data_IF_836281448424
#
_entry.id   IF_836281448424
#
_cell.length_a   1.000
_cell.length_b   1.000
_cell.length_c   1.000
_cell.angle_alpha   90.00
_cell.angle_beta   90.00
_cell.angle_gamma   90.00
#
_symmetry.space_group_name_H-M   'P 1'
#
loop_
_entity.id
_entity.type
_entity.pdbx_description
1 polymer ?
#
# COMPACT_ATOMS: atom_id res chain seq x y z
N UNK A 1 -40.68 -7.77 -10.39
CA UNK A 1 -39.62 -6.32 -10.45
C UNK A 1 -38.02 -6.74 -10.47
N UNK A 2 -37.49 -6.13 -11.28
CA UNK A 2 -36.16 -6.55 -10.80
C UNK A 2 -35.23 -6.47 -9.42
N UNK A 3 -34.57 -7.35 -9.17
CA UNK A 3 -34.32 -6.99 -7.74
C UNK A 3 -32.86 -5.92 -7.63
N UNK A 4 -32.86 -4.95 -6.47
CA UNK A 4 -31.90 -3.99 -6.87
C UNK A 4 -30.81 -4.28 -6.10
N UNK A 5 -29.37 -4.09 -6.69
CA UNK A 5 -28.27 -4.32 -6.55
C UNK A 5 -27.45 -3.40 -6.67
N UNK A 6 -26.28 -3.01 -5.95
CA UNK A 6 -25.00 -2.00 -6.19
C UNK A 6 -23.90 -2.94 -6.54
N UNK A 7 -22.93 -2.60 -6.93
CA UNK A 7 -21.33 -2.87 -6.81
C UNK A 7 -20.69 -2.40 -6.25
N UNK A 8 -19.38 -3.03 -5.79
CA UNK A 8 -18.29 -2.14 -5.11
C UNK A 8 -17.08 -2.73 -5.11
N UNK A 9 -16.22 -2.66 -5.67
CA UNK A 9 -15.09 -2.08 -6.68
C UNK A 9 -13.67 -1.79 -5.68
N UNK A 10 -12.42 -2.37 -5.45
CA UNK A 10 -11.73 -1.91 -4.65
C UNK A 10 -10.25 -2.16 -5.10
N UNK A 11 -9.10 -1.24 -5.30
CA UNK A 11 -7.56 -1.96 -5.73
C UNK A 11 -6.76 -1.35 -4.45
N UNK A 12 -5.88 -2.32 -3.54
CA UNK A 12 -4.83 -1.70 -2.91
C UNK A 12 -3.65 -1.23 -4.02
N UNK A 13 -2.86 -0.15 -4.07
CA UNK A 13 -1.74 0.94 -4.69
C UNK A 13 -1.30 0.16 -5.87
N UNK A 14 -1.32 0.25 -6.44
CA UNK A 14 -0.05 -0.14 -8.40
C UNK A 14 -0.14 -1.64 -8.48
N UNK A 15 0.50 -1.89 -7.31
CA UNK A 15 0.81 -3.76 -7.48
C UNK A 15 -0.19 -4.32 -8.18
N UNK A 16 -1.37 -4.55 -7.56
CA UNK A 16 -2.94 -5.08 -7.95
C UNK A 16 -2.83 -4.99 -9.76
N UNK A 17 -2.71 -3.50 -10.19
CA UNK A 17 -3.30 -3.86 -11.62
C UNK A 17 -2.19 -4.55 -12.52
N UNK A 18 -0.70 -4.78 -11.49
CA UNK A 18 -0.37 -6.43 -12.88
C UNK A 18 -0.68 -7.93 -12.59
N UNK A 19 -1.80 -7.66 -11.83
CA UNK A 19 -2.16 -9.56 -11.88
C UNK A 19 -3.46 -9.38 -12.38
N UNK A 20 -4.01 -8.47 -13.20
CA UNK A 20 -5.87 -8.77 -14.30
C UNK A 20 -6.86 -8.82 -13.25
N UNK A 21 -6.76 -8.04 -12.07
CA UNK A 21 -7.73 -7.26 -11.21
C UNK A 21 -7.74 -6.19 -11.05
N UNK A 22 -7.39 -5.05 -12.27
CA UNK A 22 -8.12 -3.94 -12.78
C UNK A 22 -9.27 -3.49 -11.92
N UNK A 23 -9.63 -2.35 -11.76
CA UNK A 23 -10.93 -1.92 -11.34
C UNK A 23 -11.70 -1.83 -12.41
N UNK A 24 -11.31 -1.89 -13.38
CA UNK A 24 -12.04 -2.12 -14.62
C UNK A 24 -12.70 -3.67 -14.66
N UNK A 25 -11.55 -4.21 -14.48
CA UNK A 25 -11.97 -6.00 -14.65
C UNK A 25 -13.15 -6.12 -14.06
N UNK A 26 -12.53 -5.43 -12.62
CA UNK A 26 -13.90 -5.87 -11.30
C UNK A 26 -15.33 -4.89 -11.96
N UNK A 27 -15.58 -4.07 -12.53
CA UNK A 27 -16.62 -3.19 -13.16
C UNK A 27 -17.35 -4.31 -13.90
N UNK A 28 -16.52 -4.70 -15.19
CA UNK A 28 -17.13 -5.21 -15.83
C UNK A 28 -17.58 -6.68 -15.73
N UNK A 29 -16.86 -7.22 -14.84
CA UNK A 29 -17.57 -8.80 -13.87
C UNK A 29 -18.89 -8.57 -13.72
N UNK A 30 -19.14 -7.25 -12.27
CA UNK A 30 -19.77 -7.38 -11.81
C UNK A 30 -21.03 -7.06 -12.74
N UNK A 31 -21.15 -5.83 -14.16
CA UNK A 31 -21.97 -5.36 -14.78
C UNK A 31 -22.74 -6.91 -15.32
N UNK A 32 -21.66 -7.68 -15.62
CA UNK A 32 -22.30 -8.58 -16.68
C UNK A 32 -22.82 -9.69 -15.82
N UNK A 33 -22.47 -10.09 -14.88
CA UNK A 33 -23.17 -10.51 -13.38
C UNK A 33 -24.53 -10.27 -13.23
N UNK A 34 -24.35 -9.14 -13.27
CA UNK A 34 -25.86 -8.06 -13.05
C UNK A 34 -26.56 -8.70 -13.95
N UNK A 35 -26.17 -8.36 -15.26
CA UNK A 35 -26.91 -8.66 -16.83
C UNK A 35 -27.34 -10.40 -17.19
N UNK A 36 -26.59 -11.27 -16.77
CA UNK A 36 -26.83 -12.54 -16.53
C UNK A 36 -27.93 -13.09 -15.72
N UNK A 37 -28.15 -12.22 -14.43
CA UNK A 37 -29.10 -12.64 -13.60
C UNK A 37 -30.41 -11.71 -12.99
N UNK A 38 -29.96 -11.27 -13.99
CA UNK A 38 -31.49 -10.05 -14.43
C UNK A 38 -31.87 -9.24 -13.18
N UNK A 39 -30.59 -8.68 -12.51
CA UNK A 39 -30.63 -7.64 -11.45
C UNK A 39 -30.08 -6.20 -12.00
N UNK A 40 -30.96 -5.31 -11.10
CA UNK A 40 -31.01 -3.78 -11.34
C UNK A 40 -29.77 -3.50 -10.79
N UNK A 41 -28.62 -3.15 -11.21
CA UNK A 41 -27.42 -2.40 -10.50
C UNK A 41 -27.83 -0.78 -10.47
N UNK A 42 -27.82 -0.35 -9.46
CA UNK A 42 -28.35 1.16 -9.16
C UNK A 42 -26.88 1.64 -9.51
N UNK A 43 -25.73 1.07 -8.99
CA UNK A 43 -24.62 1.87 -8.69
C UNK A 43 -23.13 1.25 -8.16
N UNK A 44 -22.23 1.65 -8.96
CA UNK A 44 -20.92 0.73 -8.69
C UNK A 44 -20.21 1.89 -7.45
N UNK A 45 -19.64 1.62 -6.40
CA UNK A 45 -18.73 2.20 -5.93
C UNK A 45 -17.17 1.86 -5.69
N UNK A 46 -16.66 2.92 -5.78
CA UNK A 46 -15.19 2.60 -5.84
C UNK A 46 -13.93 3.24 -5.02
N UNK A 47 -13.24 2.68 -4.89
CA UNK A 47 -12.11 2.84 -3.82
C UNK A 47 -10.74 2.42 -4.43
N UNK A 48 -10.18 3.64 -4.87
CA UNK A 48 -9.03 3.75 -5.98
C UNK A 48 -7.56 3.50 -4.21
N UNK A 49 -7.11 2.91 -4.70
CA UNK A 49 -5.81 2.67 -3.35
C UNK A 49 -4.87 4.14 -3.55
N UNK A 50 -4.63 5.15 -3.03
CA UNK A 50 -4.34 6.10 -2.86
C UNK A 50 -2.92 5.84 -2.25
N UNK A 51 -1.94 6.02 -3.50
CA UNK A 51 -0.03 5.57 -3.11
C UNK A 51 0.01 6.58 -1.83
N UNK A 52 0.91 5.57 -1.03
CA UNK A 52 1.59 6.37 0.04
C UNK A 52 0.35 7.13 1.30
N UNK A 53 -0.08 6.15 1.50
CA UNK A 53 -1.07 6.49 2.84
C UNK A 53 -0.33 5.35 3.33
N UNK A 54 -0.90 5.55 4.92
CA UNK A 54 -0.27 4.63 6.32
C UNK A 54 -1.79 3.38 5.54
N UNK A 55 -1.64 2.03 5.87
CA UNK A 55 -2.45 0.77 5.02
C UNK A 55 -2.44 1.00 6.57
N UNK A 56 -3.85 1.82 7.20
CA UNK A 56 -4.03 1.36 8.52
C UNK A 56 -4.50 0.06 8.60
N UNK A 57 -3.93 -0.95 9.03
CA UNK A 57 -4.33 -2.67 9.41
C UNK A 57 -5.71 -2.93 9.75
N UNK A 58 -5.90 -1.85 10.88
CA UNK A 58 -7.13 -1.64 11.65
C UNK A 58 -8.82 -1.37 10.41
N UNK A 59 -8.49 -0.93 9.29
CA UNK A 59 -9.14 -1.26 8.71
C UNK A 59 -10.52 -0.08 8.69
N UNK A 60 -10.64 0.99 9.60
CA UNK A 60 -11.94 1.85 9.86
C UNK A 60 -11.68 3.01 9.54
N UNK A 61 -10.55 3.56 9.35
CA UNK A 61 -9.87 5.18 9.56
C UNK A 61 -9.66 6.18 8.32
N UNK A 62 -9.14 5.82 7.34
CA UNK A 62 -8.88 6.58 6.18
C UNK A 62 -9.18 6.89 4.88
N UNK A 63 -9.41 5.49 4.19
CA UNK A 63 -9.12 5.39 3.04
C UNK A 63 -10.29 4.71 1.81
N UNK A 64 -11.46 4.80 2.39
CA UNK A 64 -13.12 3.98 1.66
C UNK A 64 -13.97 5.23 1.72
N UNK A 65 -13.34 6.12 0.92
CA UNK A 65 -14.69 7.05 0.83
C UNK A 65 -16.10 6.51 -0.12
N UNK A 66 -16.06 5.41 -0.96
CA UNK A 66 -16.65 4.72 -1.91
C UNK A 66 -17.31 3.96 -0.80
N UNK A 67 -16.29 2.77 0.50
CA UNK A 67 -17.55 1.91 0.77
C UNK A 67 -18.24 3.25 1.65
N UNK A 68 -17.66 4.43 2.50
CA UNK A 68 -18.74 5.43 3.50
C UNK A 68 -20.28 5.13 2.40
N UNK A 69 -19.95 6.10 1.00
CA UNK A 69 -20.72 6.18 0.84
C UNK A 69 -21.89 5.04 0.15
N UNK A 70 -21.56 3.82 -0.23
CA UNK A 70 -22.17 2.79 -0.03
C UNK A 70 -23.15 2.39 1.18
N UNK A 71 -22.13 2.48 2.40
CA UNK A 71 -23.20 2.45 3.58
C UNK A 71 -24.14 3.28 3.83
N UNK A 72 -23.88 4.35 3.80
CA UNK A 72 -24.50 5.44 3.38
C UNK A 72 -26.12 5.58 2.32
N UNK A 73 -25.67 5.19 1.26
CA UNK A 73 -27.08 5.11 0.31
C UNK A 73 -27.59 3.67 0.98
N UNK A 74 -27.15 2.69 1.02
CA UNK A 74 -27.95 1.45 1.07
C UNK A 74 -29.28 2.00 2.44
N UNK A 75 -29.03 2.71 3.57
CA UNK A 75 -29.74 3.15 3.96
C UNK A 75 -31.14 3.96 3.53
N UNK A 76 -30.59 4.47 2.38
CA UNK A 76 -32.04 5.84 2.18
C UNK A 76 -32.55 4.71 0.47
N UNK A 77 -31.79 4.07 0.18
CA UNK A 77 -32.55 3.00 -0.90
C UNK A 77 -32.42 1.27 -0.68
N UNK A 78 -33.53 1.05 -1.20
CA UNK A 78 -33.87 -0.54 -1.31
C UNK A 78 -33.38 -1.03 -2.42
N UNK A 79 -32.39 -1.64 -1.63
CA UNK A 79 -30.92 -2.60 -2.26
C UNK A 79 -31.33 -3.69 -1.69
N UNK A 80 -31.36 -4.69 -2.24
CA UNK A 80 -31.44 -6.45 -1.61
C UNK A 80 -29.62 -7.21 -1.42
N UNK A 81 -28.58 -6.57 -2.11
CA UNK A 81 -27.39 -7.06 -2.47
C UNK A 81 -26.28 -6.01 -2.59
N UNK A 82 -25.45 -6.32 -2.23
CA UNK A 82 -24.09 -5.96 -2.67
C UNK A 82 -22.84 -7.17 -3.50
N UNK A 83 -22.80 -6.75 -4.91
CA UNK A 83 -21.79 -7.34 -5.52
C UNK A 83 -20.58 -7.19 -5.23
N UNK A 84 -19.78 -7.99 -5.21
CA UNK A 84 -18.46 -7.56 -5.15
C UNK A 84 -17.35 -8.98 -5.63
N UNK A 85 -17.01 -8.81 -6.41
CA UNK A 85 -16.20 -9.50 -7.03
C UNK A 85 -15.36 -11.12 -6.11
N UNK A 86 -14.95 -10.46 -5.07
CA UNK A 86 -15.19 -11.49 -3.76
C UNK A 86 -14.65 -10.52 -2.67
N UNK A 87 -14.96 -11.26 -1.22
CA UNK A 87 -14.90 -10.75 0.17
C UNK A 87 -14.07 -9.65 0.48
N UNK A 88 -12.71 -10.25 -0.09
CA UNK A 88 -11.61 -9.42 0.35
C UNK A 88 -11.64 -8.03 -0.51
N UNK A 89 -12.38 -7.58 -1.14
CA UNK A 89 -12.77 -6.58 -1.71
C UNK A 89 -13.67 -5.80 -0.73
N UNK A 90 -14.27 -5.94 0.03
CA UNK A 90 -15.66 -5.49 0.96
C UNK A 90 -14.51 -5.64 1.98
N UNK A 91 -14.09 -6.15 2.92
CA UNK A 91 -13.19 -6.53 4.17
C UNK A 91 -12.09 -7.07 4.03
N UNK A 92 -10.65 -6.45 4.55
CA UNK A 92 -9.73 -6.95 5.05
C UNK A 92 -9.32 -7.86 6.17
N UNK A 93 -9.79 -7.24 7.09
CA UNK A 93 -9.93 -7.62 8.72
C UNK A 93 -10.79 -8.24 9.08
N UNK A 94 -11.01 -9.21 9.95
CA UNK A 94 -12.17 -9.61 10.51
C UNK A 94 -13.14 -8.71 11.28
N UNK A 95 -12.35 -7.66 11.98
CA UNK A 95 -12.97 -6.47 12.64
C UNK A 95 -13.88 -5.33 11.16
N UNK A 96 -13.47 -5.20 10.23
CA UNK A 96 -14.07 -4.59 9.54
C UNK A 96 -14.84 -5.55 9.04
N UNK A 97 -14.90 -6.86 8.80
CA UNK A 97 -15.98 -8.40 8.27
C UNK A 97 -17.40 -7.51 9.27
N UNK A 98 -17.01 -7.73 10.65
CA UNK A 98 -17.78 -7.80 11.66
C UNK A 98 -18.70 -6.39 11.63
N UNK A 99 -18.19 -5.16 11.29
CA UNK A 99 -18.51 -3.97 11.41
C UNK A 99 -19.75 -3.90 9.96
N UNK A 100 -18.88 -4.15 8.98
CA UNK A 100 -19.80 -3.98 7.76
C UNK A 100 -20.68 -4.94 7.35
N UNK A 101 -21.04 -6.33 7.68
CA UNK A 101 -21.51 -7.07 8.31
C UNK A 101 -23.30 -6.49 9.03
N UNK A 102 -22.81 -6.42 10.23
CA UNK A 102 -23.62 -5.38 11.26
C UNK A 102 -24.78 -4.55 10.65
N UNK A 103 -24.03 -3.35 9.84
CA UNK A 103 -24.66 -2.36 9.16
C UNK A 103 -25.34 -2.76 7.90
N UNK A 104 -24.82 -3.73 7.06
CA UNK A 104 -25.92 -4.74 5.74
C UNK A 104 -26.94 -5.34 6.67
N UNK A 105 -26.46 -5.97 7.49
CA UNK A 105 -27.71 -6.84 8.14
C UNK A 105 -28.77 -6.19 8.89
N UNK A 106 -28.75 -4.88 9.45
CA UNK A 106 -29.56 -3.65 9.80
C UNK A 106 -30.50 -3.40 9.12
N UNK A 107 -30.13 -3.13 7.82
CA UNK A 107 -31.19 -2.72 6.03
C UNK A 107 -31.33 -4.40 5.30
N UNK A 108 -30.91 -5.06 6.21
CA UNK A 108 -31.44 -6.20 5.54
C UNK A 108 -31.04 -6.77 3.93
N UNK A 109 -29.71 -6.05 3.98
CA UNK A 109 -28.51 -6.40 2.30
C UNK A 109 -27.85 -7.50 2.88
N UNK A 110 -27.67 -7.94 1.52
CA UNK A 110 -26.88 -9.66 1.54
C UNK A 110 -25.54 -8.80 0.75
N UNK A 111 -24.72 -10.21 0.90
CA UNK A 111 -23.69 -10.47 0.27
C UNK A 111 -23.49 -10.90 -0.75
N UNK A 112 -23.33 -10.67 -1.96
CA UNK A 112 -23.24 -11.48 -2.96
C UNK A 112 -21.55 -11.77 -3.67
N UNK A 113 -20.82 -12.70 -3.82
CA UNK A 113 -18.89 -12.82 -4.23
C UNK A 113 -19.40 -13.68 -5.37
N UNK A 114 -18.99 -12.83 -6.38
CA UNK A 114 -19.17 -13.58 -8.30
C UNK A 114 -17.90 -14.98 -7.62
N UNK A 115 -16.90 -15.35 -7.00
CA UNK A 115 -16.21 -16.13 -7.21
C UNK A 115 -16.42 -16.57 -6.23
N UNK A 116 -17.55 -16.69 -5.23
CA UNK A 116 -17.66 -17.72 -3.79
C UNK A 116 -19.40 -17.54 -4.18
N UNK A 117 -19.94 -18.37 -5.47
CA UNK A 117 -21.19 -18.16 -5.08
C UNK A 117 -22.58 -18.50 -4.22
N UNK A 118 -22.01 -19.40 -3.11
CA UNK A 118 -22.79 -19.59 -2.04
C UNK A 118 -22.40 -18.57 -1.30
N UNK A 119 -21.87 -17.79 -1.20
CA UNK A 119 -21.36 -16.82 0.10
C UNK A 119 -22.83 -15.91 0.15
N UNK A 120 -22.95 -16.06 1.63
CA UNK A 120 -24.47 -15.23 2.11
C UNK A 120 -23.45 -14.49 3.56
N UNK A 121 -24.19 -13.64 3.78
CA UNK A 121 -24.00 -13.23 5.51
C UNK A 121 -24.98 -13.77 6.51
N UNK A 122 -26.02 -14.40 5.85
CA UNK A 122 -27.15 -14.94 6.27
C UNK A 122 -27.02 -16.45 6.45
N UNK A 123 -25.78 -17.11 5.45
CA UNK A 123 -25.50 -18.62 5.85
C UNK A 123 -25.79 -19.12 7.64
N UNK A 124 -26.82 -20.02 7.14
CA UNK A 124 -26.97 -20.50 8.85
C UNK A 124 -26.96 -22.38 8.30
N UNK A 125 -26.41 -22.78 6.80
CA UNK A 125 -26.15 -24.17 6.63
C UNK A 125 -24.20 -24.59 7.08
N UNK A 126 -24.08 -25.22 7.96
CA UNK A 126 -23.01 -25.24 8.68
C UNK A 126 -21.77 -26.43 7.70
N UNK A 127 -22.55 -26.52 6.68
CA UNK A 127 -20.92 -26.78 5.24
C UNK A 127 -20.98 -25.80 4.77
N UNK A 128 -21.48 -24.59 4.40
CA UNK A 128 -21.50 -23.66 3.55
C UNK A 128 -20.68 -22.49 4.43
N UNK A 129 -20.68 -22.29 6.18
CA UNK A 129 -19.89 -22.16 7.00
C UNK A 129 -18.49 -22.23 6.88
N UNK A 130 -18.46 -23.61 6.60
CA UNK A 130 -17.19 -24.37 6.80
C UNK A 130 -16.71 -24.15 5.27
N UNK A 131 -16.73 -23.91 4.05
CA UNK A 131 -16.70 -23.51 3.04
C UNK A 131 -16.05 -22.45 2.91
N UNK A 132 -17.00 -21.41 3.66
CA UNK A 132 -16.66 -19.75 3.74
C UNK A 132 -15.37 -19.58 4.36
N UNK A 133 -15.28 -20.25 5.54
CA UNK A 133 -14.26 -20.04 6.58
C UNK A 133 -13.18 -20.31 5.60
N UNK A 134 -12.50 -21.59 4.79
CA UNK A 134 -11.76 -22.33 4.15
C UNK A 134 -11.32 -21.18 3.07
N UNK A 135 -12.02 -21.43 2.48
CA UNK A 135 -12.02 -19.62 1.32
C UNK A 135 -11.15 -18.62 1.80
N UNK A 136 -11.76 -17.86 3.20
CA UNK A 136 -11.28 -16.64 3.75
C UNK A 136 -9.57 -16.99 4.05
N UNK A 137 -9.45 -18.37 4.44
CA UNK A 137 -8.69 -18.38 5.36
C UNK A 137 -7.47 -19.20 3.89
N UNK A 138 -7.90 -19.12 2.65
CA UNK A 138 -7.35 -19.53 1.95
C UNK A 138 -6.67 -18.16 0.87
N UNK A 139 -7.57 -17.23 1.07
CA UNK A 139 -6.86 -16.00 1.01
C UNK A 139 -6.12 -15.08 1.63
N UNK A 140 -6.15 -15.30 3.37
CA UNK A 140 -5.10 -14.79 4.28
C UNK A 140 -4.05 -15.41 3.62
N UNK A 141 -3.87 -16.68 3.85
CA UNK A 141 -2.53 -17.81 3.00
C UNK A 141 -1.61 -16.45 2.17
N UNK A 142 -2.66 -16.78 0.76
CA UNK A 142 -2.32 -16.00 -0.22
C UNK A 142 -1.09 -14.56 0.06
N UNK A 143 -1.82 -13.95 0.72
CA UNK A 143 -1.56 -12.64 1.20
C UNK A 143 0.06 -12.66 1.96
N UNK A 144 -0.10 -13.99 2.99
CA UNK A 144 1.13 -13.86 3.90
C UNK A 144 2.04 -14.69 2.90
N UNK A 145 2.05 -14.99 1.73
CA UNK A 145 2.56 -16.04 1.15
C UNK A 145 3.70 -14.98 0.00
N UNK A 146 2.45 -14.24 -0.48
CA UNK A 146 2.65 -13.08 -1.56
C UNK A 146 4.05 -12.46 -0.42
N UNK A 147 3.62 -12.03 0.61
CA UNK A 147 4.58 -11.36 1.81
C UNK A 147 5.67 -11.29 1.96
N UNK A 148 5.74 -12.90 2.26
CA UNK A 148 7.25 -13.98 2.61
C UNK A 148 8.08 -14.21 0.75
N UNK A 149 7.38 -14.19 0.23
CA UNK A 149 8.16 -13.98 -1.35
C UNK A 149 8.90 -13.30 -1.15
N UNK A 150 8.17 -11.84 -1.34
CA UNK A 150 8.86 -10.33 -1.49
C UNK A 150 9.70 -9.92 -0.51
N UNK A 151 9.56 -11.22 0.97
CA UNK A 151 10.71 -10.73 2.05
C UNK A 151 12.08 -11.26 1.52
N UNK A 152 11.44 -12.49 1.42
CA UNK A 152 12.83 -13.29 0.76
C UNK A 152 13.57 -12.90 -0.90
N UNK A 153 13.21 -12.11 -1.75
CA UNK A 153 13.65 -11.45 -2.27
C UNK A 153 14.31 -10.20 -2.10
N UNK A 154 13.83 -9.55 -1.02
CA UNK A 154 14.49 -8.36 -0.54
C UNK A 154 15.74 -8.68 0.15
N UNK A 155 15.57 -9.37 0.97
CA UNK A 155 16.80 -10.36 1.47
C UNK A 155 18.36 -10.71 0.62
N UNK A 156 17.26 -11.87 -0.62
CA UNK A 156 18.36 -11.85 -1.26
C UNK A 156 19.01 -10.77 -1.86
N UNK A 157 18.42 -9.70 -2.27
CA UNK A 157 18.97 -8.66 -2.94
C UNK A 157 20.00 -7.54 -2.40
N UNK A 158 19.81 -7.87 -1.01
CA UNK A 158 20.19 -7.19 0.17
C UNK A 158 22.09 -7.50 0.07
N UNK A 159 21.73 -9.14 0.20
CA UNK A 159 22.86 -10.33 0.49
C UNK A 159 23.58 -10.01 -0.59
N UNK A 160 23.35 -9.68 -2.37
CA UNK A 160 24.13 -9.58 -3.01
C UNK A 160 24.32 -7.64 -3.18
N UNK A 161 24.16 -7.24 -2.17
CA UNK A 161 24.59 -5.53 -2.50
C UNK A 161 23.63 -4.57 -3.14
N UNK A 162 22.51 -4.94 -3.57
CA UNK A 162 21.26 -4.61 -4.29
C UNK A 162 20.77 -3.65 -3.46
N UNK A 163 19.94 -2.66 -4.11
CA UNK A 163 19.19 -1.98 -2.74
C UNK A 163 17.60 -2.75 -2.91
N UNK A 164 17.50 -2.66 -1.64
CA UNK A 164 16.16 -3.97 -1.39
C UNK A 164 14.87 -3.19 -0.86
N UNK A 165 14.78 -1.72 -1.38
CA UNK A 165 13.90 -0.81 -0.99
C UNK A 165 13.63 -0.17 0.12
N UNK A 166 12.72 0.81 0.26
CA UNK A 166 12.63 1.83 0.79
C UNK A 166 12.70 3.36 0.01
N UNK A 167 12.71 4.74 0.52
CA UNK A 167 12.74 5.48 -0.09
C UNK A 167 14.09 5.81 -0.31
N UNK A 168 14.12 6.35 -1.83
CA UNK A 168 16.05 6.70 -2.28
C UNK A 168 16.42 8.05 -0.97
N UNK A 169 17.92 7.25 -0.72
CA UNK A 169 18.79 7.89 -0.62
C UNK A 169 18.78 9.21 -0.98
N UNK A 170 19.65 10.44 -0.30
CA UNK A 170 19.31 11.48 -0.87
C UNK A 170 20.77 11.55 -1.39
N UNK A 171 21.20 12.39 -2.73
CA UNK A 171 22.53 12.14 -3.16
C UNK A 171 22.27 11.06 -3.79
N UNK A 172 20.89 9.87 -4.08
CA UNK A 172 21.35 9.15 -5.29
C UNK A 172 19.47 9.26 -6.24
N UNK A 173 19.79 8.88 -7.16
CA UNK A 173 18.37 8.24 -8.23
C UNK A 173 18.83 7.46 -8.46
N UNK A 174 17.36 6.89 -8.88
CA UNK A 174 16.84 5.76 -9.67
C UNK A 174 16.48 5.71 -10.92
N UNK A 175 17.42 5.09 -11.55
CA UNK A 175 17.07 5.41 -13.20
C UNK A 175 15.81 4.41 -13.83
N UNK A 176 15.00 5.21 -14.39
CA UNK A 176 13.68 3.62 -14.46
C UNK A 176 14.10 2.89 -15.48
N UNK A 177 13.93 1.38 -15.03
CA UNK A 177 13.92 0.23 -15.71
C UNK A 177 15.68 -0.19 -15.20
N UNK A 178 16.54 0.61 -14.40
CA UNK A 178 17.91 -0.21 -13.49
C UNK A 178 17.63 -0.20 -12.10
N UNK A 179 18.53 -1.55 -11.91
CA UNK A 179 18.14 -2.21 -10.39
C UNK A 179 19.61 -1.45 -9.72
N UNK A 180 20.39 -0.77 -9.91
CA UNK A 180 21.41 0.00 -9.17
C UNK A 180 20.88 1.46 -8.75
N UNK A 181 21.31 2.25 -7.71
CA UNK A 181 21.23 3.33 -7.51
C UNK A 181 22.40 4.27 -8.33
N UNK A 182 22.17 5.06 -8.49
CA UNK A 182 22.91 6.10 -9.44
C UNK A 182 23.14 7.24 -8.49
N UNK A 183 24.76 8.20 -8.42
CA UNK A 183 24.66 9.49 -8.03
C UNK A 183 24.06 10.19 -8.56
N UNK A 184 23.75 11.58 -7.53
CA UNK A 184 22.96 12.24 -8.41
C UNK A 184 23.91 13.43 -7.73
N UNK A 185 24.86 13.74 -9.29
CA UNK A 185 25.98 14.53 -8.74
C UNK A 185 25.73 15.99 -7.96
N UNK A 186 24.78 16.62 -8.06
CA UNK A 186 23.96 18.22 -7.45
C UNK A 186 24.07 17.87 -6.01
N UNK A 187 23.27 16.47 -6.16
CA UNK A 187 22.83 16.60 -4.41
C UNK A 187 24.12 15.63 -3.10
N UNK A 188 25.25 15.02 -4.21
CA UNK A 188 26.28 14.61 -3.65
C UNK A 188 26.89 15.37 -2.88
N UNK A 189 26.86 16.73 -3.42
CA UNK A 189 27.73 17.60 -3.07
C UNK A 189 27.24 18.06 -1.72
N UNK A 190 26.26 18.29 -1.49
CA UNK A 190 25.49 18.30 -0.24
C UNK A 190 25.85 17.27 0.51
N UNK A 191 25.91 15.94 -0.19
CA UNK A 191 25.94 15.04 1.17
C UNK A 191 27.83 15.30 1.85
N UNK A 192 28.95 15.58 0.88
CA UNK A 192 30.09 15.55 1.00
C UNK A 192 30.16 16.38 1.73
N UNK A 193 29.46 17.91 1.38
CA UNK A 193 30.00 19.08 2.61
C UNK A 193 29.11 18.92 4.00
N UNK A 194 27.87 18.00 4.24
CA UNK A 194 27.42 17.66 5.32
C UNK A 194 28.41 17.23 5.92
N UNK A 195 29.32 15.83 5.85
CA UNK A 195 30.07 15.15 6.55
C UNK A 195 31.65 15.86 6.53
N UNK A 196 32.07 16.65 5.66
CA UNK A 196 32.83 17.63 6.25
C UNK A 196 32.48 18.66 7.36
N UNK A 197 31.21 19.47 7.22
CA UNK A 197 31.05 20.25 8.52
C UNK A 197 30.90 19.35 9.83
N UNK A 198 30.34 18.42 9.75
CA UNK A 198 30.47 17.18 10.71
C UNK A 198 31.53 17.03 11.32
N UNK A 199 32.68 16.94 10.42
CA UNK A 199 33.90 16.19 10.86
C UNK A 199 34.64 17.74 11.41
N UNK A 200 34.75 18.94 10.93
CA UNK A 200 35.49 19.83 11.44
C UNK A 200 34.38 20.45 12.60
N UNK A 201 33.10 20.33 12.61
CA UNK A 201 32.59 21.27 13.48
C UNK A 201 32.11 19.63 14.58
N UNK A 202 32.40 19.72 15.59
CA UNK A 202 31.94 18.32 16.05
C UNK A 202 30.96 18.34 17.28
N UNK A 203 30.64 19.44 17.75
CA UNK A 203 30.24 19.65 18.81
C UNK A 203 28.71 21.09 18.31
N UNK A 204 28.66 20.95 16.57
CA UNK A 204 27.48 21.19 15.88
C UNK A 204 26.57 20.66 16.11
N UNK A 205 25.20 21.02 16.56
CA UNK A 205 24.16 20.45 16.79
C UNK A 205 23.76 20.26 15.39
N UNK A 206 22.57 19.08 14.94
CA UNK A 206 22.11 18.57 14.03
C UNK A 206 21.29 20.05 13.33
N UNK A 207 20.81 21.06 14.29
CA UNK A 207 19.92 21.89 13.70
C UNK A 207 21.10 22.91 12.97
N UNK A 208 22.13 22.78 13.86
CA UNK A 208 23.41 24.26 13.38
C UNK A 208 23.54 23.55 11.91
N UNK A 209 24.27 22.43 12.18
CA UNK A 209 24.37 21.98 10.42
C UNK A 209 23.45 22.41 9.27
N UNK A 210 21.85 21.63 9.68
CA UNK A 210 20.64 21.88 8.92
C UNK A 210 20.89 24.04 8.51
N UNK A 211 21.07 24.66 9.22
CA UNK A 211 21.13 26.04 9.01
C UNK A 211 21.99 26.43 8.13
N UNK A 212 23.65 26.04 8.35
CA UNK A 212 24.74 26.21 7.48
C UNK A 212 24.68 25.55 6.25
N UNK A 213 23.77 24.49 5.85
CA UNK A 213 23.61 23.74 4.67
C UNK A 213 22.57 24.84 4.04
N UNK A 214 20.92 25.35 4.68
CA UNK A 214 20.48 26.21 4.12
C UNK A 214 20.99 27.43 3.46
N UNK A 215 21.77 28.40 4.69
CA UNK A 215 22.45 29.51 3.93
C UNK A 215 23.41 29.44 3.14
N UNK A 216 24.11 28.08 2.97
CA UNK A 216 24.92 27.61 1.87
C UNK A 216 24.23 27.49 0.36
N UNK A 217 22.97 27.57 0.63
CA UNK A 217 21.62 27.44 -0.25
C UNK A 217 21.69 26.36 -1.10
N UNK A 218 21.74 25.26 -0.37
CA UNK A 218 21.28 23.50 0.17
C UNK A 218 19.58 23.73 -0.37
N UNK A 219 19.06 22.75 -0.98
CA UNK A 219 17.69 22.53 -0.46
C UNK A 219 17.54 20.71 -0.63
N UNK A 220 16.50 20.65 -0.33
CA UNK A 220 16.22 19.04 0.00
C UNK A 220 15.26 18.74 -1.45
N UNK A 221 15.10 17.61 -1.87
CA UNK A 221 14.83 17.33 -2.75
C UNK A 221 13.28 18.22 -3.60
N UNK A 222 12.63 18.34 -2.46
CA UNK A 222 11.22 19.08 -2.81
C UNK A 222 11.69 20.39 -3.06
N UNK A 223 12.77 21.10 -2.99
CA UNK A 223 13.43 22.48 -2.70
C UNK A 223 12.98 23.02 -1.51
N UNK A 224 12.42 22.57 -0.83
CA UNK A 224 12.53 22.65 1.06
C UNK A 224 13.55 23.03 1.40
N UNK A 225 13.98 23.56 2.71
CA UNK A 225 14.81 23.58 3.59
C UNK A 225 15.53 22.51 4.51
N UNK A 226 16.56 22.62 4.28
CA UNK A 226 17.33 21.32 5.21
C UNK A 226 16.69 21.07 6.34
N UNK A 227 16.30 20.53 7.23
CA UNK A 227 15.89 20.09 8.79
C UNK A 227 16.67 19.37 9.61
N UNK A 228 16.65 19.66 10.99
CA UNK A 228 17.32 18.69 11.85
C UNK A 228 17.13 17.22 11.26
N UNK A 229 15.97 16.99 11.33
CA UNK A 229 15.49 15.53 10.66
C UNK A 229 16.07 15.11 9.34
N UNK A 230 15.82 16.03 8.35
CA UNK A 230 17.01 15.51 7.23
C UNK A 230 18.52 15.62 7.68
N UNK A 231 19.49 16.18 8.67
CA UNK A 231 20.39 15.80 8.85
C UNK A 231 20.72 14.66 8.66
N UNK A 232 20.06 14.13 10.50
CA UNK A 232 19.81 13.26 11.06
C UNK A 232 19.92 11.79 10.17
N UNK A 233 18.68 11.52 9.68
CA UNK A 233 18.55 10.80 8.55
C UNK A 233 19.82 10.64 7.36
N UNK A 234 20.65 11.58 7.35
CA UNK A 234 21.95 11.62 6.05
C UNK A 234 22.82 11.32 6.85
N UNK A 235 23.35 11.59 8.09
CA UNK A 235 24.30 11.30 9.15
C UNK A 235 24.08 9.70 9.77
N UNK A 236 23.06 9.69 9.69
CA UNK A 236 23.00 7.83 10.73
C UNK A 236 22.76 6.76 8.92
N UNK A 237 22.81 7.29 8.16
CA UNK A 237 23.54 6.64 6.96
C UNK A 237 24.83 6.47 6.53
N UNK A 238 25.85 6.58 6.98
CA UNK A 238 27.30 7.10 6.58
C UNK A 238 28.08 5.94 6.24
N UNK A 239 27.83 4.87 6.59
CA UNK A 239 28.08 3.61 6.21
C UNK A 239 27.07 3.04 4.74
N UNK A 240 26.18 3.81 4.55
CA UNK A 240 25.64 3.81 2.98
C UNK A 240 26.21 4.47 2.12
N UNK A 241 26.82 5.63 2.54
CA UNK A 241 27.06 6.85 1.72
C UNK A 241 28.87 6.28 1.60
N UNK A 242 29.37 5.82 2.76
CA UNK A 242 31.11 4.98 2.48
C UNK A 242 30.56 3.88 1.69
N UNK A 243 29.92 3.24 0.55
CA UNK A 243 29.84 1.84 0.01
C UNK A 243 29.12 0.69 0.67
N UNK A 244 28.99 0.59 1.92
CA UNK A 244 28.46 -0.53 2.47
C UNK A 244 26.60 -0.30 2.64
N UNK A 245 25.99 -1.73 2.15
CA UNK A 245 24.46 -1.94 2.27
C UNK A 245 24.70 -2.17 3.51
N UNK A 246 23.40 -1.97 4.39
CA UNK A 246 22.56 -2.87 5.59
C UNK A 246 21.30 -2.91 5.66
N UNK A 247 20.39 -4.25 5.93
CA UNK A 247 19.00 -4.29 5.56
C UNK A 247 18.83 -5.43 7.46
N UNK A 248 18.39 -4.84 7.61
CA UNK A 248 18.31 -5.37 8.81
C UNK A 248 19.41 -6.18 9.51
N UNK A 249 20.12 -7.42 9.65
CA UNK A 249 20.98 -8.18 10.32
C UNK A 249 22.02 -8.28 9.21
N UNK A 250 21.80 -8.16 7.84
CA UNK A 250 22.48 -8.34 6.23
C UNK A 250 24.14 -6.71 6.39
N UNK A 251 24.92 -7.16 6.20
CA UNK A 251 25.64 -5.64 5.85
C UNK A 251 26.93 -6.36 4.49
N UNK A 252 26.67 -5.50 3.51
CA UNK A 252 27.38 -6.35 1.96
C UNK A 252 28.09 -4.99 1.88
N UNK A 253 29.12 -5.60 0.73
CA UNK A 253 29.31 -4.02 0.06
C UNK A 253 27.82 -3.62 -0.86
N UNK A 254 27.74 -2.50 -0.65
CA UNK A 254 27.10 -1.98 -1.88
C UNK A 254 27.11 -2.18 -3.28
N UNK A 255 26.53 -2.15 -4.14
CA UNK A 255 26.31 -2.03 -5.69
C UNK A 255 26.76 -0.77 -6.44
N UNK A 256 25.89 0.44 -5.30
CA UNK A 256 25.72 1.72 -5.45
C UNK A 256 27.27 2.56 -4.96
N UNK A 257 27.54 3.48 -5.79
CA UNK A 257 28.52 3.92 -6.31
C UNK A 257 29.01 4.83 -4.71
N UNK A 258 30.02 5.12 -3.85
CA UNK A 258 30.16 5.63 -2.45
C UNK A 258 29.87 7.16 -3.31
N UNK A 259 29.65 7.62 -1.91
CA UNK A 259 29.66 9.65 -2.14
C UNK A 259 30.43 10.01 -1.31
N UNK A 260 30.87 9.38 -0.42
CA UNK A 260 32.13 9.52 0.39
C UNK A 260 33.29 8.63 0.33
#
# INVERSE_FOLDING_TARGET
MEEKVVGYVRVSTEGQVREGYSLTYQVEEIQRYCNENELQLLHIYEDKGISGAKVDEDGLTVEREGLQELLSDIAYHQVGKVIVLNTSRLWRSDMAKVLIQRELKKYKVDVKAIEQPNYSIYTHDPNDFLVNGMLELLDQYQRLEIALKLSRGRKKKAEQGGYAGGGVMFGYRVKKGQKVLEVDVEKAVVVRRLFELRHFFKDWSLTQLAERLNREGYRTEKGKLFTKVQVKRMLDRENFYRGVYTYGQIQTNGKHSAIL
#
